data_IF_954306235802
#
_entry.id   IF_954306235802
#
_cell.length_a   1.000
_cell.length_b   1.000
_cell.length_c   1.000
_cell.angle_alpha   90.00
_cell.angle_beta   90.00
_cell.angle_gamma   90.00
#
_symmetry.space_group_name_H-M   'P 1'
#
loop_
_entity.id
_entity.type
_entity.pdbx_description
1 polymer ?
#
# COMPACT_ATOMS: atom_id res chain seq x y z
N UNK A 1 -2.85 -14.66 24.11
CA UNK A 1 -2.08 -15.41 23.22
C UNK A 1 -0.34 -15.48 23.52
N UNK A 2 -0.32 -13.85 24.00
CA UNK A 2 1.24 -13.90 24.58
C UNK A 2 1.15 -14.75 25.93
N UNK A 3 0.42 -15.15 27.13
CA UNK A 3 0.68 -15.74 27.79
C UNK A 3 0.87 -17.61 27.24
N UNK A 4 0.02 -17.88 26.00
CA UNK A 4 0.68 -19.14 25.79
C UNK A 4 2.27 -19.18 25.36
N UNK A 5 2.70 -18.04 24.86
CA UNK A 5 4.04 -17.80 24.28
C UNK A 5 5.48 -17.92 25.16
N UNK A 6 4.74 -16.89 26.38
CA UNK A 6 5.79 -17.24 27.61
C UNK A 6 5.82 -18.01 28.69
N UNK A 7 4.75 -18.91 28.56
CA UNK A 7 4.55 -20.56 29.24
C UNK A 7 5.04 -21.83 28.27
N UNK A 8 4.99 -21.85 26.84
CA UNK A 8 5.91 -22.15 26.18
C UNK A 8 7.18 -22.70 25.88
N UNK A 9 7.82 -24.23 25.80
CA UNK A 9 9.24 -24.11 25.46
C UNK A 9 9.47 -23.67 24.40
N UNK A 10 8.72 -23.66 23.36
CA UNK A 10 9.30 -23.48 21.84
C UNK A 10 9.73 -22.32 21.78
N UNK A 11 10.98 -22.57 21.45
CA UNK A 11 11.94 -20.96 20.71
C UNK A 11 11.59 -20.35 19.52
N UNK A 12 11.22 -21.25 18.44
CA UNK A 12 10.90 -20.73 17.39
C UNK A 12 9.78 -20.78 17.05
N UNK A 13 8.91 -19.86 16.35
CA UNK A 13 7.33 -19.02 16.50
C UNK A 13 7.06 -18.78 14.66
N UNK A 14 6.82 -19.60 13.84
CA UNK A 14 5.94 -19.62 12.41
C UNK A 14 5.18 -18.58 12.55
N UNK A 15 4.48 -17.66 11.76
CA UNK A 15 3.48 -16.57 12.22
C UNK A 15 3.16 -16.17 10.61
N UNK A 16 1.74 -16.72 10.11
CA UNK A 16 1.42 -16.41 8.91
C UNK A 16 -0.21 -15.55 9.28
N UNK A 17 0.04 -14.16 9.44
CA UNK A 17 -1.06 -12.98 9.44
C UNK A 17 -0.66 -11.85 8.75
N UNK A 18 -1.61 -11.16 8.95
CA UNK A 18 -1.22 -9.69 8.28
C UNK A 18 -0.69 -8.96 9.39
N UNK A 19 -0.06 -7.92 9.33
CA UNK A 19 0.19 -6.91 9.94
C UNK A 19 -1.19 -6.29 11.17
N UNK A 20 -1.97 -6.06 10.87
CA UNK A 20 -2.74 -5.40 11.31
C UNK A 20 -3.19 -6.20 12.53
N UNK A 21 -3.30 -8.14 12.02
CA UNK A 21 -3.60 -9.11 13.61
C UNK A 21 -2.56 -9.35 14.18
N UNK A 22 -1.65 -8.99 13.58
CA UNK A 22 0.14 -9.58 14.52
C UNK A 22 -0.03 -8.21 15.64
N UNK A 23 -0.40 -7.13 15.35
CA UNK A 23 0.37 -5.88 16.32
C UNK A 23 -0.43 -5.71 17.27
N UNK A 24 -1.26 -6.38 17.54
CA UNK A 24 -2.05 -6.18 19.26
C UNK A 24 -1.36 -7.22 20.18
N UNK A 25 -0.78 -8.45 19.47
CA UNK A 25 0.22 -9.37 20.07
C UNK A 25 1.58 -8.76 20.40
N UNK A 26 2.23 -8.47 19.29
CA UNK A 26 3.15 -7.64 19.62
C UNK A 26 3.59 -6.31 20.49
N UNK A 27 2.70 -5.66 20.46
CA UNK A 27 1.84 -4.68 21.40
C UNK A 27 2.07 -5.58 22.62
N UNK A 28 1.71 -6.52 23.37
CA UNK A 28 1.91 -6.75 24.60
C UNK A 28 2.77 -7.83 24.83
N UNK A 29 3.31 -8.41 24.08
CA UNK A 29 4.68 -8.96 23.76
C UNK A 29 5.64 -7.78 24.24
N UNK A 30 6.21 -6.47 23.74
CA UNK A 30 6.54 -5.87 23.84
C UNK A 30 6.79 -4.86 25.51
N UNK A 31 5.29 -4.70 26.18
CA UNK A 31 5.00 -4.34 27.27
C UNK A 31 5.61 -5.40 28.22
N UNK A 32 5.54 -6.78 27.62
CA UNK A 32 5.62 -7.83 28.65
C UNK A 32 7.19 -8.14 28.86
N UNK A 33 8.07 -7.27 27.85
CA UNK A 33 9.47 -7.87 27.76
C UNK A 33 9.51 -9.62 27.12
N UNK A 34 8.83 -9.59 26.83
CA UNK A 34 8.88 -11.32 26.09
C UNK A 34 10.13 -10.75 25.20
N UNK A 35 11.13 -12.05 25.38
CA UNK A 35 12.52 -12.34 24.55
C UNK A 35 12.72 -13.21 24.62
N UNK A 36 13.82 -13.49 23.44
CA UNK A 36 13.76 -14.62 23.11
C UNK A 36 12.83 -15.68 22.54
N UNK A 37 12.43 -15.07 21.50
CA UNK A 37 11.45 -15.78 20.75
C UNK A 37 12.12 -15.59 19.30
N UNK A 38 12.38 -16.55 18.64
CA UNK A 38 12.87 -16.24 17.10
C UNK A 38 11.52 -16.91 16.30
N UNK A 39 11.74 -15.20 15.48
CA UNK A 39 10.74 -15.21 14.80
C UNK A 39 10.26 -15.83 13.19
N UNK A 40 9.72 -16.21 13.08
CA UNK A 40 9.67 -16.78 11.43
C UNK A 40 8.16 -16.30 10.60
N UNK A 41 8.52 -14.57 10.07
CA UNK A 41 7.38 -14.20 9.30
C UNK A 41 6.90 -14.77 8.36
N UNK A 42 6.05 -14.48 7.59
CA UNK A 42 5.49 -14.91 6.10
C UNK A 42 5.62 -13.34 5.57
N UNK A 43 5.51 -13.59 4.33
CA UNK A 43 5.77 -12.20 3.66
C UNK A 43 4.90 -11.06 4.13
N UNK A 44 3.70 -11.09 4.42
CA UNK A 44 2.89 -10.09 4.37
C UNK A 44 3.17 -9.29 5.51
N UNK A 45 4.04 -9.77 6.82
CA UNK A 45 4.70 -8.79 7.63
C UNK A 45 5.34 -8.47 7.95
N UNK A 46 7.10 -9.07 7.39
CA UNK A 46 8.14 -9.21 7.48
C UNK A 46 9.05 -8.17 6.77
N UNK A 47 8.28 -7.33 6.25
CA UNK A 47 8.68 -5.83 5.43
C UNK A 47 8.23 -4.72 6.78
N UNK A 48 7.08 -4.63 7.37
CA UNK A 48 6.13 -3.80 7.75
C UNK A 48 6.82 -3.09 8.85
N UNK A 49 7.25 -1.48 8.19
CA UNK A 49 7.84 -0.51 8.60
C UNK A 49 7.25 -0.33 10.18
N UNK A 50 6.18 -0.35 10.38
CA UNK A 50 5.44 0.12 11.80
C UNK A 50 6.03 -1.44 12.71
N UNK A 51 6.67 -2.30 11.98
CA UNK A 51 7.29 -3.00 13.36
C UNK A 51 8.45 -3.20 13.52
N UNK A 52 9.24 -2.67 13.18
CA UNK A 52 11.00 -1.64 12.77
C UNK A 52 10.98 -1.03 13.68
N UNK A 53 10.04 -0.19 14.32
CA UNK A 53 9.97 0.60 15.19
C UNK A 53 11.20 0.36 16.50
N UNK A 54 11.61 1.21 17.24
CA UNK A 54 12.73 0.73 18.07
C UNK A 54 12.04 -0.14 19.40
N UNK A 55 10.26 0.36 19.81
CA UNK A 55 9.32 -0.01 20.82
C UNK A 55 9.02 -1.10 20.57
N UNK A 56 9.85 -2.15 18.97
CA UNK A 56 9.67 -3.71 19.05
C UNK A 56 10.80 -4.32 19.05
N UNK A 57 11.95 -3.89 18.95
CA UNK A 57 13.34 -4.65 18.74
C UNK A 57 13.71 -5.38 19.96
N UNK A 58 13.46 -5.42 20.99
CA UNK A 58 13.79 -6.88 22.17
C UNK A 58 12.58 -7.40 21.62
N UNK A 59 11.73 -7.75 20.95
CA UNK A 59 10.60 -8.58 20.56
C UNK A 59 10.78 -9.31 19.86
N UNK A 60 10.98 -8.30 18.27
CA UNK A 60 11.58 -8.87 17.18
C UNK A 60 12.37 -9.08 16.75
N UNK A 61 13.94 -8.45 17.35
CA UNK A 61 15.32 -8.73 17.14
C UNK A 61 15.39 -9.84 15.75
N UNK A 62 16.41 -10.10 14.92
CA UNK A 62 16.47 -11.00 14.69
C UNK A 62 15.23 -12.01 13.69
N UNK A 63 14.61 -11.23 13.69
CA UNK A 63 13.14 -12.03 12.88
C UNK A 63 13.34 -12.00 11.58
N UNK A 64 13.51 -13.80 10.70
CA UNK A 64 13.41 -14.32 9.67
C UNK A 64 12.30 -14.12 8.83
N UNK A 65 12.17 -14.08 7.59
CA UNK A 65 11.54 -14.43 6.87
C UNK A 65 11.79 -14.11 5.48
N UNK A 66 10.93 -14.36 4.50
CA UNK A 66 10.73 -13.80 3.25
C UNK A 66 9.98 -13.10 2.57
N UNK A 67 10.69 -12.47 1.39
CA UNK A 67 9.95 -11.33 0.96
C UNK A 67 10.44 -10.54 -0.54
N UNK A 68 9.50 -10.55 -1.90
CA UNK A 68 10.05 -9.90 -2.97
C UNK A 68 10.84 -9.43 -3.17
N UNK A 69 11.80 -9.18 -3.74
CA UNK A 69 13.19 -8.59 -3.99
C UNK A 69 12.17 -7.11 -4.46
N UNK A 70 13.13 -5.84 -3.55
CA UNK A 70 13.54 -4.43 -4.12
C UNK A 70 13.54 -4.17 -5.45
N UNK A 71 12.54 -3.96 -5.93
CA UNK A 71 12.58 -3.09 -6.76
C UNK A 71 12.57 -1.53 -7.28
N UNK A 72 13.28 -0.99 -8.37
CA UNK A 72 12.89 1.03 -8.63
C UNK A 72 12.27 0.50 -9.48
N UNK A 73 10.95 1.31 -9.86
CA UNK A 73 10.50 1.67 -10.79
C UNK A 73 10.31 3.23 -10.98
N UNK A 74 10.89 3.19 -12.42
CA UNK A 74 11.72 4.90 -13.12
C UNK A 74 10.49 5.57 -13.20
N UNK A 75 10.46 6.83 -12.55
CA UNK A 75 9.39 7.84 -12.58
C UNK A 75 8.65 7.86 -11.39
N UNK A 76 8.13 6.52 -10.87
CA UNK A 76 7.26 6.38 -9.72
C UNK A 76 7.58 7.36 -8.99
N UNK A 77 8.78 7.51 -7.96
CA UNK A 77 8.92 8.64 -7.13
C UNK A 77 8.35 10.42 -7.84
N UNK A 78 8.48 10.50 -8.97
CA UNK A 78 8.22 11.73 -9.62
C UNK A 78 6.82 11.98 -9.69
N UNK A 79 6.23 10.74 -9.87
CA UNK A 79 4.64 10.98 -9.92
C UNK A 79 4.37 10.97 -8.89
N UNK A 80 4.24 10.12 -7.79
CA UNK A 80 3.66 10.42 -6.86
C UNK A 80 3.99 12.13 -5.86
N UNK A 81 5.06 12.30 -6.63
CA UNK A 81 5.42 14.11 -5.45
C UNK A 81 4.35 14.49 -6.35
N UNK A 82 4.22 14.54 -7.74
CA UNK A 82 3.08 14.99 -8.49
C UNK A 82 1.90 15.12 -8.50
N UNK A 83 1.12 14.61 -7.61
CA UNK A 83 -0.11 14.02 -7.71
C UNK A 83 -0.98 15.53 -6.88
N UNK A 84 -1.95 15.54 -7.77
CA UNK A 84 -2.81 16.84 -7.27
C UNK A 84 -4.36 16.72 -6.99
N UNK A 85 -4.78 17.48 -5.83
CA UNK A 85 -6.61 16.71 -5.90
C UNK A 85 -7.10 17.79 -7.33
N UNK A 86 -8.15 16.92 -6.92
CA UNK A 86 -9.05 17.70 -8.55
C UNK A 86 -10.67 17.16 -8.36
N UNK A 87 -11.41 18.08 -8.86
CA UNK A 87 -13.09 17.56 -8.75
C UNK A 87 -13.79 16.63 -9.40
N UNK A 88 -12.68 16.05 -10.83
CA UNK A 88 -12.94 14.99 -11.37
C UNK A 88 -13.31 13.63 -11.11
N UNK A 89 -14.36 13.14 -11.70
CA UNK A 89 -14.25 11.35 -11.17
C UNK A 89 -13.18 10.57 -11.30
N UNK A 90 -13.20 9.99 -10.29
CA UNK A 90 -11.90 9.05 -9.85
C UNK A 90 -10.55 9.72 -9.38
N UNK A 91 -10.75 10.68 -8.69
CA UNK A 91 -9.53 11.40 -8.09
C UNK A 91 -9.91 11.60 -6.64
N UNK A 92 -11.23 10.80 -5.58
CA UNK A 92 -11.55 10.69 -4.37
C UNK A 92 -10.64 10.12 -3.83
N UNK A 93 -10.02 9.38 -3.87
CA UNK A 93 -8.58 8.49 -2.99
C UNK A 93 -7.53 9.88 -3.18
N UNK A 94 -7.26 10.38 -3.91
CA UNK A 94 -5.82 11.92 -3.92
C UNK A 94 -6.69 12.79 -3.46
N UNK A 95 -7.95 13.10 -3.49
CA UNK A 95 -8.71 14.15 -2.72
C UNK A 95 -8.51 14.01 -0.63
N UNK A 96 -8.79 12.69 -0.12
CA UNK A 96 -9.16 11.97 0.68
C UNK A 96 -7.51 12.45 1.31
N UNK A 97 -6.43 11.42 0.42
CA UNK A 97 -5.13 11.81 0.46
C UNK A 97 -4.55 13.14 0.87
N UNK A 98 -4.76 14.11 0.47
CA UNK A 98 -4.40 15.30 0.38
C UNK A 98 -5.20 16.16 1.61
N UNK A 99 -6.54 15.51 2.08
CA UNK A 99 -7.47 16.19 3.48
C UNK A 99 -6.74 15.49 4.11
N UNK A 100 -6.08 14.77 4.00
CA UNK A 100 -5.51 14.08 5.63
C UNK A 100 -3.93 14.35 6.00
N UNK A 101 -3.24 14.03 4.92
CA UNK A 101 -1.95 14.58 4.54
C UNK A 101 -1.11 15.79 5.24
N UNK A 102 -2.33 16.94 4.80
CA UNK A 102 -2.27 18.58 5.22
C UNK A 102 -3.18 18.68 6.16
N UNK A 103 -4.18 18.15 6.60
CA UNK A 103 -4.83 18.13 7.79
C UNK A 103 -5.66 19.40 7.28
N UNK A 104 -6.08 19.53 6.21
CA UNK A 104 -7.31 20.78 5.54
C UNK A 104 -8.11 20.27 5.03
N UNK A 105 -8.97 20.98 4.67
CA UNK A 105 -10.20 20.56 3.44
C UNK A 105 -10.69 21.10 2.64
N UNK A 106 -10.76 20.24 1.44
CA UNK A 106 -10.78 20.82 -0.27
C UNK A 106 -12.36 21.92 -0.55
N UNK A 107 -11.82 22.34 -0.91
CA UNK A 107 -12.99 23.00 -1.21
C UNK A 107 -13.36 23.61 -2.98
N UNK A 108 -13.99 22.30 -4.28
CA UNK A 108 -14.48 22.61 -5.14
C UNK A 108 -15.55 23.50 -5.23
N UNK A 109 -15.71 24.57 -6.13
CA UNK A 109 -16.44 25.68 -6.99
C UNK A 109 -17.60 24.37 -7.47
N UNK A 110 -19.06 24.38 -6.75
CA UNK A 110 -19.73 23.59 -6.93
C UNK A 110 -20.58 22.32 -6.15
N UNK A 111 -19.25 22.06 -5.00
CA UNK A 111 -19.97 21.50 -3.98
C UNK A 111 -20.17 22.27 -2.24
N UNK A 112 -21.08 23.14 -2.59
CA UNK A 112 -21.67 24.13 -1.30
C UNK A 112 -22.92 22.67 -1.15
N UNK A 113 -22.42 21.92 -0.04
CA UNK A 113 -23.37 21.17 0.25
C UNK A 113 -23.14 22.05 1.54
N UNK A 114 -24.78 22.27 2.09
CA UNK A 114 -24.67 23.16 3.23
C UNK A 114 -24.82 22.36 4.55
N UNK A 115 -24.98 21.99 5.69
CA UNK A 115 -24.95 21.67 6.92
C UNK A 115 -23.56 21.04 7.33
N UNK A 116 -23.30 20.42 8.33
CA UNK A 116 -23.50 20.87 10.11
C UNK A 116 -22.25 21.39 10.63
N UNK A 117 -23.20 22.64 11.55
CA UNK A 117 -22.72 23.50 12.65
C UNK A 117 -22.12 22.58 13.85
N UNK A 118 -21.03 21.95 13.57
CA UNK A 118 -20.92 21.30 14.52
C UNK A 118 -19.73 21.80 15.36
N UNK A 119 -20.67 22.81 16.51
CA UNK A 119 -19.35 23.62 17.46
C UNK A 119 -18.50 22.56 18.01
N UNK A 120 -17.52 21.90 17.55
CA UNK A 120 -16.53 21.56 18.90
C UNK A 120 -15.33 20.93 18.01
N UNK A 121 -15.62 20.52 16.93
CA UNK A 121 -14.09 20.55 16.25
C UNK A 121 -13.05 21.73 15.88
N UNK A 122 -12.12 22.12 15.92
CA UNK A 122 -11.18 23.02 15.27
C UNK A 122 -11.60 22.92 13.58
N UNK A 123 -12.45 23.89 12.95
CA UNK A 123 -11.99 24.21 11.79
C UNK A 123 -10.68 23.54 11.05
N UNK A 124 -10.78 22.71 10.28
CA UNK A 124 -9.68 22.50 9.20
C UNK A 124 -9.52 23.69 8.28
N UNK A 125 -8.16 24.16 7.89
CA UNK A 125 -8.26 24.91 7.38
C UNK A 125 -9.02 24.81 5.79
N UNK A 126 -8.78 25.62 4.61
CA UNK A 126 -8.89 25.28 3.12
C UNK A 126 -8.12 24.82 3.06
N UNK A 127 -7.70 23.93 1.85
CA UNK A 127 -6.73 23.50 0.99
C UNK A 127 -6.42 24.45 -0.09
N UNK A 128 -5.31 25.18 -0.11
CA UNK A 128 -5.33 25.50 -1.55
C UNK A 128 -4.99 24.54 -2.74
N UNK A 129 -4.41 23.66 -2.44
CA UNK A 129 -3.57 22.32 -3.80
C UNK A 129 -2.67 22.61 -3.94
N UNK A 130 -1.53 23.87 -3.92
CA UNK A 130 -0.33 24.27 -4.08
C UNK A 130 0.31 23.39 -3.30
N UNK A 131 0.10 23.22 -1.63
CA UNK A 131 0.52 22.33 -0.82
C UNK A 131 1.96 21.37 -1.84
N UNK A 132 2.89 21.42 -1.00
CA UNK A 132 4.03 20.33 -1.62
C UNK A 132 4.50 18.83 -0.57
N UNK A 133 3.97 18.38 -1.13
CA UNK A 133 4.12 15.98 -0.69
C UNK A 133 5.25 15.98 -0.49
N UNK A 134 6.14 16.72 -0.81
CA UNK A 134 7.97 16.55 -0.26
C UNK A 134 8.20 17.40 1.35
N UNK A 135 7.33 17.98 1.57
CA UNK A 135 7.29 18.56 3.27
C UNK A 135 6.65 17.66 4.11
N UNK A 136 5.81 16.56 3.44
CA UNK A 136 5.39 15.29 4.37
C UNK A 136 6.47 14.62 4.42
N UNK A 137 7.11 13.96 5.77
CA UNK A 137 7.48 12.56 5.84
C UNK A 137 6.55 11.79 6.33
N UNK A 138 6.48 11.24 4.91
CA UNK A 138 5.70 9.85 4.73
C UNK A 138 6.40 8.70 4.12
N UNK A 139 6.02 7.33 4.52
CA UNK A 139 6.86 6.13 3.81
C UNK A 139 6.01 5.69 2.44
N UNK A 140 5.44 7.18 2.28
CA UNK A 140 4.65 6.87 0.57
C UNK A 140 5.67 7.34 -0.25
N UNK A 141 6.05 8.42 -0.39
CA UNK A 141 7.34 8.58 -1.13
C UNK A 141 8.78 7.90 -1.28
N UNK A 142 8.79 6.82 -0.15
CA UNK A 142 9.63 5.99 -0.48
C UNK A 142 9.77 4.88 -1.10
N UNK A 143 10.50 5.18 -2.61
CA UNK A 143 10.28 4.23 -3.62
C UNK A 143 11.79 3.55 -3.68
N UNK A 144 12.46 3.80 -2.72
CA UNK A 144 13.37 3.17 -3.23
C UNK A 144 13.70 1.36 -3.51
N UNK A 145 12.78 0.97 -2.64
CA UNK A 145 12.99 -0.11 -3.11
C UNK A 145 11.36 -0.66 -2.94
N UNK A 146 10.23 -0.49 -3.71
CA UNK A 146 9.03 -0.92 -3.93
C UNK A 146 8.93 -2.68 -4.41
N UNK A 147 8.09 -3.16 -3.36
CA UNK A 147 7.92 -4.60 -3.34
C UNK A 147 6.46 -5.30 -3.88
N UNK A 148 5.35 -5.11 -3.16
CA UNK A 148 4.07 -5.41 -3.71
C UNK A 148 3.37 -4.32 -4.84
N UNK A 149 3.78 -2.90 -4.81
CA UNK A 149 3.85 -1.94 -5.86
C UNK A 149 4.25 -2.49 -7.21
N UNK A 150 5.19 -3.03 -7.33
CA UNK A 150 5.77 -3.85 -8.05
C UNK A 150 5.07 -5.33 -9.00
N UNK A 151 4.33 -5.63 -7.81
CA UNK A 151 3.32 -6.47 -9.00
C UNK A 151 2.18 -6.31 -9.35
N UNK A 152 1.70 -5.23 -8.69
CA UNK A 152 0.41 -4.26 -9.24
C UNK A 152 1.26 -3.81 -10.76
N UNK A 153 2.35 -2.76 -10.93
CA UNK A 153 2.88 -2.27 -12.15
C UNK A 153 3.24 -3.84 -13.39
N UNK A 154 3.59 -5.05 -12.53
CA UNK A 154 3.29 -6.28 -13.95
C UNK A 154 2.33 -6.82 -13.81
N UNK A 155 1.14 -6.56 -13.33
CA UNK A 155 -0.13 -7.08 -13.74
C UNK A 155 -0.92 -6.18 -14.70
N UNK A 156 -0.57 -4.86 -14.57
CA UNK A 156 -1.05 -3.74 -15.87
C UNK A 156 -0.12 -3.78 -16.62
N UNK A 157 0.94 -4.24 -17.08
CA UNK A 157 2.09 -4.80 -17.68
C UNK A 157 1.29 -6.04 -18.55
N UNK A 158 1.12 -6.82 -17.67
CA UNK A 158 0.80 -7.75 -17.94
C UNK A 158 -0.18 -8.18 -19.11
N UNK A 159 -1.15 -7.31 -18.80
CA UNK A 159 -2.90 -7.04 -19.37
C UNK A 159 -2.17 -6.45 -20.83
N UNK A 160 -1.55 -5.22 -20.42
CA UNK A 160 -1.08 -4.17 -21.48
C UNK A 160 -0.57 -4.83 -22.72
N UNK A 161 0.12 -5.84 -22.47
CA UNK A 161 1.13 -6.79 -23.36
C UNK A 161 0.13 -7.55 -24.60
N UNK A 162 -1.02 -8.76 -23.17
CA UNK A 162 -1.82 -9.31 -23.72
C UNK A 162 -2.38 -8.51 -25.18
N UNK A 163 -3.40 -7.21 -24.63
CA UNK A 163 -3.71 -6.33 -25.40
C UNK A 163 -2.78 -6.26 -26.59
N UNK A 164 -2.03 -5.80 -26.45
CA UNK A 164 -1.36 -5.26 -27.73
C UNK A 164 -0.78 -6.56 -28.33
N UNK A 165 -0.32 -7.36 -27.82
CA UNK A 165 -0.47 -8.76 -29.06
C UNK A 165 -1.65 -9.25 -29.65
N UNK A 166 -2.68 -8.94 -29.16
CA UNK A 166 -3.97 -8.93 -29.31
C UNK A 166 -4.00 -8.30 -30.81
N UNK A 167 -4.16 -6.71 -30.54
CA UNK A 167 -4.45 -6.39 -31.23
C UNK A 167 -3.37 -6.25 -32.49
N UNK A 168 -2.22 -6.28 -32.67
CA UNK A 168 -1.49 -6.74 -33.59
C UNK A 168 -0.83 -7.60 -34.03
N UNK A 169 -2.20 -8.82 -33.64
CA UNK A 169 -2.05 -9.91 -34.47
C UNK A 169 -1.76 -10.31 -36.22
N UNK A 170 -2.31 -9.03 -36.66
CA UNK A 170 -2.58 -9.19 -38.35
C UNK A 170 -1.03 -9.35 -38.95
N UNK A 171 0.10 -8.59 -38.17
CA UNK A 171 1.27 -8.02 -38.82
C UNK A 171 2.76 -8.49 -38.49
N UNK A 172 2.74 -9.93 -38.28
CA UNK A 172 3.80 -11.07 -38.00
C UNK A 172 3.44 -12.65 -38.63
N UNK A 173 4.27 -13.36 -38.86
CA UNK A 173 4.34 -15.06 -38.92
C UNK A 173 4.07 -15.49 -38.06
N UNK A 174 3.28 -15.63 -36.87
CA UNK A 174 3.05 -16.25 -35.91
C UNK A 174 1.98 -17.52 -36.45
N UNK A 175 2.39 -18.56 -35.84
CA UNK A 175 1.19 -19.82 -36.56
C UNK A 175 0.40 -19.75 -35.09
N UNK A 176 -0.53 -18.72 -34.80
CA UNK A 176 -1.37 -19.00 -33.88
C UNK A 176 -2.97 -18.48 -34.60
N UNK A 177 -4.30 -19.11 -34.94
CA UNK A 177 -5.25 -18.73 -35.06
C UNK A 177 -5.53 -17.75 -34.23
N UNK A 178 -5.92 -16.20 -34.81
CA UNK A 178 -6.23 -15.26 -33.57
C UNK A 178 -7.96 -15.03 -34.13
N UNK A 179 -8.81 -15.24 -33.32
CA UNK A 179 -10.09 -15.42 -33.32
C UNK A 179 -10.88 -13.80 -33.53
N UNK A 180 -10.56 -13.29 -34.81
CA UNK A 180 -10.19 -11.72 -34.68
C UNK A 180 -11.72 -11.31 -34.91
N UNK A 181 -12.26 -12.03 -34.21
CA UNK A 181 -14.06 -11.59 -34.20
C UNK A 181 -14.42 -11.40 -32.81
N UNK A 182 -14.34 -11.85 -31.66
CA UNK A 182 -14.66 -11.72 -30.27
C UNK A 182 -14.32 -10.52 -29.70
N UNK A 183 -15.63 -9.70 -29.51
CA UNK A 183 -15.78 -8.01 -28.95
C UNK A 183 -15.25 -8.41 -27.31
N UNK A 184 -14.49 -7.70 -27.47
CA UNK A 184 -13.60 -7.57 -25.52
C UNK A 184 -14.93 -7.62 -24.83
N UNK A 185 -15.02 -8.88 -24.06
CA UNK A 185 -16.03 -8.82 -22.95
C UNK A 185 -15.29 -9.45 -21.89
N UNK A 186 -16.16 -8.38 -20.75
CA UNK A 186 -15.41 -8.72 -19.24
C UNK A 186 -15.37 -10.07 -18.86
N UNK A 187 -16.37 -11.04 -19.67
CA UNK A 187 -15.87 -12.74 -19.03
C UNK A 187 -14.81 -13.29 -19.36
N UNK A 188 -14.00 -12.66 -19.90
CA UNK A 188 -12.63 -13.33 -20.17
C UNK A 188 -11.55 -13.03 -19.24
N UNK A 189 -11.76 -12.30 -18.25
CA UNK A 189 -10.87 -11.65 -17.03
C UNK A 189 -11.01 -11.76 -15.78
N UNK A 190 -12.17 -13.28 -15.83
CA UNK A 190 -12.15 -14.14 -14.24
C UNK A 190 -11.81 -15.52 -14.59
#
# INVERSE_FOLDING_TARGET
MADRLQSSTAVVVVVFATVGQLLDLIVELAQRNATGIQWVASEAWVTAKMLTSPRFHSVLEGTLGFSFPGVRIPGLKEFLLNIRPSPQPGMDFVNMFWEEMFSCRLEFRGNQSADVNYKGAAEKPVCTGSEDVRDIDISFADVSQVRISYNVYKAVYAIAHALHTLLNCDSGEHYGKCDNHKSFTTLQAS
#
